data_IF_412361067860
#
_entry.id   IF_412361067860
#
_cell.length_a   1.000
_cell.length_b   1.000
_cell.length_c   1.000
_cell.angle_alpha   90.00
_cell.angle_beta   90.00
_cell.angle_gamma   90.00
#
_symmetry.space_group_name_H-M   'P 1'
#
loop_
_entity.id
_entity.type
_entity.pdbx_description
1 polymer ?
#
# COMPACT_ATOMS: atom_id res chain seq x y z
N UNK A 1 -33.57 -20.42 -26.07
CA UNK A 1 -33.73 -18.75 -26.43
C UNK A 1 -32.45 -18.00 -25.48
N UNK A 2 -33.00 -18.81 -23.91
CA UNK A 2 -32.11 -17.46 -22.60
C UNK A 2 -30.95 -17.95 -22.24
N UNK A 3 -30.21 -19.31 -22.97
CA UNK A 3 -28.87 -19.69 -22.90
C UNK A 3 -28.16 -18.65 -23.41
N UNK A 4 -28.83 -17.92 -24.55
CA UNK A 4 -27.76 -17.56 -25.27
C UNK A 4 -27.89 -15.49 -25.03
N UNK A 5 -28.04 -15.63 -24.10
CA UNK A 5 -28.40 -14.03 -23.08
C UNK A 5 -27.96 -14.12 -21.80
N UNK A 6 -27.33 -14.94 -21.13
CA UNK A 6 -26.88 -15.42 -19.88
C UNK A 6 -25.86 -14.96 -19.65
N UNK A 7 -25.77 -14.13 -18.66
CA UNK A 7 -24.38 -13.30 -18.24
C UNK A 7 -23.58 -14.34 -17.56
N UNK A 8 -22.03 -14.26 -17.07
CA UNK A 8 -21.42 -14.91 -16.56
C UNK A 8 -20.76 -14.21 -15.56
N UNK A 9 -20.40 -12.99 -15.58
CA UNK A 9 -20.32 -11.99 -14.64
C UNK A 9 -20.73 -10.62 -14.56
N UNK A 10 -21.48 -9.57 -13.28
CA UNK A 10 -22.15 -8.87 -13.46
C UNK A 10 -20.96 -7.79 -12.28
N UNK A 11 -20.80 -6.76 -12.86
CA UNK A 11 -19.71 -5.79 -11.92
C UNK A 11 -21.00 -4.39 -11.22
N UNK A 12 -21.01 -4.15 -9.93
CA UNK A 12 -21.98 -3.28 -9.58
C UNK A 12 -20.92 -2.24 -8.87
N UNK A 13 -20.70 -0.97 -9.03
CA UNK A 13 -20.10 -0.02 -8.46
C UNK A 13 -21.16 0.78 -7.63
N UNK A 14 -21.12 0.53 -5.82
CA UNK A 14 -21.29 1.38 -4.84
C UNK A 14 -20.40 2.86 -4.51
N UNK A 15 -21.27 3.38 -4.66
CA UNK A 15 -21.16 5.14 -3.95
C UNK A 15 -21.86 6.16 -2.88
N UNK A 16 -20.95 6.51 -2.01
CA UNK A 16 -21.17 7.19 -1.45
C UNK A 16 -22.70 6.18 -0.05
N UNK A 17 -21.79 4.81 0.09
CA UNK A 17 -22.56 4.07 0.79
C UNK A 17 -21.82 3.15 1.44
N UNK A 18 -22.34 2.99 3.05
CA UNK A 18 -21.48 1.68 3.87
C UNK A 18 -22.83 0.81 3.26
N UNK A 19 -22.00 -0.49 3.53
CA UNK A 19 -22.63 -2.18 2.96
C UNK A 19 -21.52 -2.74 4.14
N UNK A 20 -22.28 -3.65 4.56
CA UNK A 20 -22.31 -4.62 5.22
C UNK A 20 -22.13 -6.12 4.74
N UNK A 21 -20.70 -7.01 4.40
CA UNK A 21 -21.06 -8.33 3.65
C UNK A 21 -22.30 -8.58 3.50
N UNK A 22 -23.33 -8.82 4.78
CA UNK A 22 -24.81 -9.29 4.82
C UNK A 22 -25.44 -8.73 3.50
N UNK A 23 -25.58 -6.92 3.69
CA UNK A 23 -26.04 -6.36 2.99
C UNK A 23 -26.31 -6.14 1.56
N UNK A 24 -25.10 -7.43 0.95
CA UNK A 24 -24.47 -7.53 -0.57
C UNK A 24 -24.77 -8.77 -0.69
N UNK A 25 -25.25 -9.77 0.09
CA UNK A 25 -25.65 -11.03 -0.07
C UNK A 25 -27.74 -10.58 -0.02
N UNK A 26 -27.97 -9.75 0.21
CA UNK A 26 -29.92 -9.42 0.17
C UNK A 26 -29.48 -8.71 -0.90
N UNK A 27 -28.89 -7.88 -1.57
CA UNK A 27 -28.88 -7.04 -2.45
C UNK A 27 -30.00 -5.83 -2.06
N UNK A 28 -29.77 -5.24 -0.67
CA UNK A 28 -30.56 -4.05 0.02
C UNK A 28 -30.53 -2.80 -0.85
N UNK A 29 -29.98 -2.75 -1.51
CA UNK A 29 -29.50 -0.98 -1.45
C UNK A 29 -29.21 -0.94 -2.90
N UNK A 30 -28.80 0.08 -3.70
CA UNK A 30 -28.89 0.77 -4.61
C UNK A 30 -27.34 0.55 -5.06
N UNK A 31 -26.88 0.51 -6.45
CA UNK A 31 -25.95 0.49 -7.00
C UNK A 31 -25.68 0.54 -8.77
N UNK A 32 -24.62 1.13 -9.05
CA UNK A 32 -24.93 1.48 -10.63
C UNK A 32 -24.12 0.48 -11.37
N UNK A 33 -24.57 -0.24 -12.28
CA UNK A 33 -24.01 -1.39 -13.20
C UNK A 33 -22.55 -0.72 -13.86
N UNK A 34 -21.59 -1.20 -13.89
CA UNK A 34 -20.51 -1.17 -14.34
C UNK A 34 -19.84 -1.92 -15.64
N UNK A 35 -19.99 -2.94 -15.61
CA UNK A 35 -19.85 -3.85 -16.47
C UNK A 35 -20.39 -5.17 -16.89
N UNK A 36 -20.95 -5.50 -17.57
CA UNK A 36 -21.25 -7.01 -17.96
C UNK A 36 -21.15 -7.88 -18.72
N UNK A 37 -20.04 -9.01 -18.77
CA UNK A 37 -19.03 -9.85 -18.73
C UNK A 37 -19.83 -11.19 -19.13
N UNK A 38 -19.16 -11.83 -20.72
CA UNK A 38 -19.68 -13.05 -21.19
C UNK A 38 -19.00 -13.75 -21.72
N UNK A 39 -18.36 -15.03 -21.48
CA UNK A 39 -17.49 -15.63 -22.37
C UNK A 39 -16.40 -14.74 -22.31
N UNK A 40 -15.93 -13.74 -21.46
CA UNK A 40 -14.77 -12.73 -21.58
C UNK A 40 -14.58 -11.73 -22.31
N UNK A 41 -15.92 -11.32 -23.32
CA UNK A 41 -16.76 -10.76 -24.06
C UNK A 41 -17.09 -9.46 -23.10
N UNK A 42 -17.24 -8.34 -23.10
CA UNK A 42 -18.34 -7.10 -22.39
C UNK A 42 -18.88 -6.85 -22.91
N UNK A 43 -19.89 -7.13 -22.60
CA UNK A 43 -21.74 -6.84 -23.32
C UNK A 43 -22.72 -5.68 -22.53
N UNK A 44 -23.04 -4.75 -23.62
CA UNK A 44 -24.25 -4.02 -23.12
C UNK A 44 -25.59 -4.36 -22.24
N UNK A 45 -25.90 -5.42 -22.30
CA UNK A 45 -27.02 -5.58 -21.85
C UNK A 45 -26.64 -7.72 -21.72
N UNK A 46 -28.24 -8.08 -21.24
CA UNK A 46 -27.82 -9.54 -20.53
C UNK A 46 -28.85 -9.87 -19.83
N UNK A 47 -29.14 -11.19 -19.48
CA UNK A 47 -29.91 -11.71 -18.38
C UNK A 47 -29.05 -11.92 -16.94
N UNK A 48 -29.42 -11.84 -15.67
CA UNK A 48 -28.87 -12.05 -14.56
C UNK A 48 -29.27 -13.65 -14.13
N UNK A 49 -28.80 -14.51 -14.07
CA UNK A 49 -29.56 -15.78 -13.54
C UNK A 49 -28.62 -16.50 -12.14
N UNK A 50 -29.14 -17.68 -11.14
CA UNK A 50 -28.54 -18.08 -10.27
C UNK A 50 -27.15 -18.51 -10.58
N UNK A 51 -26.96 -18.36 -11.88
CA UNK A 51 -25.41 -18.82 -12.35
C UNK A 51 -24.13 -18.11 -12.14
N UNK A 52 -25.23 -16.34 -12.32
CA UNK A 52 -24.28 -14.82 -12.65
C UNK A 52 -23.55 -14.69 -11.70
N UNK A 53 -21.85 -14.57 -11.82
CA UNK A 53 -21.27 -13.97 -10.40
C UNK A 53 -21.58 -12.92 -10.65
N UNK A 54 -21.60 -12.10 -8.50
CA UNK A 54 -22.03 -10.53 -8.79
C UNK A 54 -21.04 -9.96 -8.04
N UNK A 55 -20.11 -9.19 -8.71
CA UNK A 55 -18.86 -8.60 -7.90
C UNK A 55 -18.96 -7.08 -7.27
N UNK A 56 -18.83 -6.58 -6.28
CA UNK A 56 -19.41 -5.37 -6.17
C UNK A 56 -17.99 -4.54 -5.69
N UNK A 57 -17.81 -3.40 -6.47
CA UNK A 57 -16.90 -2.92 -6.07
C UNK A 57 -17.15 -1.42 -5.56
N UNK A 58 -16.43 -0.96 -4.32
CA UNK A 58 -16.63 -0.01 -3.79
C UNK A 58 -15.64 1.56 -4.15
N UNK A 59 -16.37 2.83 -4.90
CA UNK A 59 -15.53 3.67 -5.77
C UNK A 59 -15.32 4.81 -4.39
N UNK A 60 -15.78 4.55 -2.71
CA UNK A 60 -15.71 5.53 -1.78
C UNK A 60 -14.83 4.68 -0.87
N UNK A 61 -13.29 3.34 -1.19
CA UNK A 61 -12.86 2.93 -0.23
C UNK A 61 -11.52 3.67 0.11
N UNK A 62 -11.21 2.69 1.63
CA UNK A 62 -10.07 3.63 2.03
C UNK A 62 -9.04 3.18 1.69
N UNK A 63 -7.50 3.78 1.31
CA UNK A 63 -6.50 3.55 0.94
C UNK A 63 -5.42 3.41 2.00
N UNK A 64 -5.05 3.01 2.21
CA UNK A 64 -3.18 3.09 2.80
C UNK A 64 -2.23 3.19 1.93
N UNK A 65 -1.47 3.58 1.96
CA UNK A 65 -0.58 3.92 1.17
C UNK A 65 1.39 4.01 2.03
N UNK A 66 1.79 2.84 1.24
CA UNK A 66 3.15 3.33 2.36
C UNK A 66 4.27 3.02 1.70
N UNK A 67 5.16 4.14 1.38
CA UNK A 67 5.95 4.20 0.66
C UNK A 67 7.31 3.63 1.60
N UNK A 68 7.87 2.81 1.32
CA UNK A 68 9.20 1.92 2.33
C UNK A 68 10.32 2.77 1.92
N UNK A 69 11.12 3.16 2.54
CA UNK A 69 12.53 4.00 2.31
C UNK A 69 13.72 2.99 2.43
N UNK A 70 14.48 2.52 1.89
CA UNK A 70 15.54 1.66 2.07
C UNK A 70 17.38 2.21 1.02
N UNK A 71 17.92 2.21 1.07
CA UNK A 71 19.10 2.14 0.69
C UNK A 71 19.46 2.01 -0.86
N UNK A 72 18.32 1.16 -1.77
CA UNK A 72 17.97 1.01 -2.97
C UNK A 72 17.11 2.29 -3.78
N UNK A 73 16.66 3.40 -3.00
CA UNK A 73 15.95 4.64 -2.94
C UNK A 73 16.74 5.43 -3.48
N UNK A 74 17.56 5.66 -3.48
CA UNK A 74 19.31 6.78 -3.74
C UNK A 74 20.16 6.08 -5.13
N UNK A 75 19.59 4.73 -5.41
CA UNK A 75 20.56 3.84 -6.53
C UNK A 75 20.13 4.35 -7.70
N UNK A 76 20.47 4.85 -8.82
CA UNK A 76 19.70 4.64 -10.15
C UNK A 76 18.98 3.53 -10.75
N UNK A 77 18.57 3.39 -11.50
CA UNK A 77 17.89 2.43 -12.45
C UNK A 77 18.88 2.26 -13.35
N UNK A 78 18.01 1.50 -14.03
CA UNK A 78 18.77 1.43 -15.42
C UNK A 78 18.88 2.05 -16.87
N UNK A 79 17.78 2.71 -16.49
CA UNK A 79 17.30 4.26 -17.51
C UNK A 79 18.20 5.72 -16.91
N UNK A 80 18.67 5.54 -15.79
CA UNK A 80 19.68 7.02 -15.14
C UNK A 80 18.74 7.55 -14.14
N UNK A 81 17.56 7.05 -14.19
CA UNK A 81 16.60 8.07 -13.16
C UNK A 81 16.68 7.35 -11.54
N UNK A 82 16.74 8.00 -10.73
CA UNK A 82 16.69 7.26 -9.01
C UNK A 82 15.32 6.23 -8.53
N UNK A 83 15.97 5.56 -7.79
CA UNK A 83 14.55 4.80 -7.85
C UNK A 83 13.40 5.46 -6.77
N UNK A 84 13.58 6.47 -6.32
CA UNK A 84 12.88 7.52 -5.47
C UNK A 84 12.12 8.84 -6.65
N UNK A 85 12.81 8.84 -7.55
CA UNK A 85 12.40 9.56 -8.58
C UNK A 85 10.92 8.51 -9.63
N UNK A 86 11.39 7.72 -9.46
CA UNK A 86 10.59 7.09 -10.22
C UNK A 86 9.38 6.45 -9.31
N UNK A 87 9.51 6.22 -8.16
CA UNK A 87 8.31 6.37 -6.93
C UNK A 87 7.45 7.34 -6.98
N UNK A 88 8.08 8.47 -7.32
CA UNK A 88 7.05 10.09 -7.09
C UNK A 88 6.70 10.17 -8.67
N UNK A 89 6.96 9.54 -10.11
CA UNK A 89 6.45 9.50 -11.05
C UNK A 89 5.13 9.20 -10.71
N UNK A 90 5.79 7.22 -10.45
CA UNK A 90 4.67 6.24 -10.59
C UNK A 90 3.13 7.07 -9.70
N UNK A 91 3.71 7.77 -8.60
CA UNK A 91 2.50 8.27 -7.23
C UNK A 91 1.82 9.32 -8.10
N UNK A 92 2.47 9.98 -8.98
CA UNK A 92 1.72 11.37 -9.87
C UNK A 92 1.04 10.74 -11.43
N UNK A 93 1.43 9.66 -11.64
CA UNK A 93 0.60 9.08 -12.77
C UNK A 93 -0.59 8.52 -11.97
N UNK A 94 -0.33 7.65 -11.07
CA UNK A 94 -1.96 7.33 -10.19
C UNK A 94 -2.47 8.37 -9.72
N UNK A 95 -2.60 9.21 -9.10
CA UNK A 95 -3.10 10.19 -8.27
C UNK A 95 -3.53 11.15 -9.66
N UNK A 96 -2.73 11.85 -10.01
CA UNK A 96 -3.44 12.80 -11.59
C UNK A 96 -3.67 12.45 -12.61
N UNK A 97 -3.43 11.78 -13.15
CA UNK A 97 -3.82 10.94 -14.75
C UNK A 97 -5.03 10.15 -14.38
N UNK A 98 -4.63 9.13 -13.72
CA UNK A 98 -5.72 7.10 -13.54
C UNK A 98 -6.94 8.13 -12.80
N UNK A 99 -6.59 8.38 -12.00
CA UNK A 99 -7.43 8.73 -11.01
C UNK A 99 -8.64 10.22 -11.02
N UNK A 100 -8.10 11.48 -11.78
CA UNK A 100 -8.90 12.80 -12.16
C UNK A 100 -9.98 12.02 -13.54
N UNK A 101 -8.89 11.43 -14.70
CA UNK A 101 -9.58 10.57 -15.65
C UNK A 101 -10.91 9.78 -15.47
N UNK A 102 -10.19 8.49 -14.62
CA UNK A 102 -11.61 7.89 -14.37
C UNK A 102 -12.76 8.66 -13.54
N UNK A 103 -12.78 9.52 -13.02
CA UNK A 103 -13.52 10.06 -11.44
C UNK A 103 -13.66 11.61 -11.54
N UNK A 104 -13.84 11.93 -12.89
CA UNK A 104 -14.88 12.89 -13.64
C UNK A 104 -15.96 13.49 -13.36
N UNK A 105 -16.60 12.73 -12.55
CA UNK A 105 -17.39 12.85 -11.44
C UNK A 105 -17.38 12.55 -9.94
N UNK A 106 -17.63 14.03 -8.97
CA UNK A 106 -17.71 13.55 -7.68
C UNK A 106 -16.70 13.49 -6.83
N UNK A 107 -15.96 14.76 -5.96
CA UNK A 107 -15.23 14.89 -4.76
C UNK A 107 -15.21 13.19 -4.28
N UNK A 108 -14.35 12.12 -4.72
CA UNK A 108 -14.27 11.11 -3.91
C UNK A 108 -13.61 11.32 -2.68
N UNK A 109 -14.21 10.77 -1.51
CA UNK A 109 -13.48 11.14 -0.42
C UNK A 109 -12.92 9.99 0.29
N UNK A 110 -11.25 9.86 -0.58
CA UNK A 110 -10.54 8.71 -0.31
C UNK A 110 -9.92 8.99 1.15
N UNK A 111 -10.03 8.39 2.31
CA UNK A 111 -8.82 8.84 3.02
C UNK A 111 -7.49 8.08 2.81
N UNK A 112 -6.41 8.97 2.12
CA UNK A 112 -5.21 8.14 2.65
C UNK A 112 -4.75 8.50 3.74
N UNK A 113 -4.13 7.54 3.66
CA UNK A 113 -2.84 7.83 5.13
C UNK A 113 -1.53 7.40 3.95
N UNK A 114 -1.03 8.33 4.05
CA UNK A 114 0.37 7.80 3.66
C UNK A 114 1.57 7.91 4.73
N UNK A 115 2.06 6.58 4.83
CA UNK A 115 2.81 6.62 6.12
C UNK A 115 4.29 6.46 4.95
N UNK A 116 5.29 6.93 5.45
CA UNK A 116 6.41 6.66 4.83
C UNK A 116 7.30 5.15 6.36
N UNK A 117 7.83 4.31 5.66
CA UNK A 117 7.96 3.28 6.03
C UNK A 117 9.87 3.69 6.14
N UNK A 118 10.50 3.95 7.44
CA UNK A 118 11.94 4.03 7.69
C UNK A 118 12.12 2.98 8.49
N UNK A 119 13.98 2.74 8.28
CA UNK A 119 14.22 1.56 8.91
C UNK A 119 13.93 1.30 10.43
N UNK A 120 13.85 0.16 10.92
CA UNK A 120 13.42 0.03 12.26
C UNK A 120 12.44 0.65 13.20
N UNK A 121 12.86 1.66 12.87
CA UNK A 121 11.93 2.36 14.51
C UNK A 121 11.46 3.70 14.03
N UNK A 122 11.60 3.90 13.08
CA UNK A 122 11.17 5.12 12.29
C UNK A 122 9.40 5.05 11.10
N UNK A 123 8.47 5.50 11.79
CA UNK A 123 7.34 5.64 11.23
C UNK A 123 6.92 7.42 10.91
N UNK A 124 6.83 7.94 9.85
CA UNK A 124 6.39 9.36 9.73
C UNK A 124 4.76 9.13 8.99
N UNK A 125 3.79 9.55 9.60
CA UNK A 125 2.84 10.20 8.71
C UNK A 125 2.80 11.30 7.57
N UNK A 126 2.99 11.54 6.74
CA UNK A 126 2.55 13.08 5.80
C UNK A 126 1.48 13.06 5.69
N UNK A 127 0.29 12.46 5.54
CA UNK A 127 -1.26 12.71 5.31
C UNK A 127 -2.15 12.02 6.00
N UNK A 128 -2.82 12.42 7.09
CA UNK A 128 -4.38 12.06 7.49
C UNK A 128 -5.57 12.90 7.15
N UNK A 129 -5.31 12.71 5.34
CA UNK A 129 -6.49 13.43 4.77
C UNK A 129 -8.09 12.62 4.71
N UNK A 130 -9.21 13.05 5.53
CA UNK A 130 -10.28 12.51 5.16
C UNK A 130 -10.95 12.72 3.63
N UNK A 131 -10.68 13.41 3.25
CA UNK A 131 -10.73 13.55 1.95
C UNK A 131 -10.20 14.65 0.83
N UNK A 132 -9.16 14.07 -0.18
CA UNK A 132 -8.14 14.47 -0.82
C UNK A 132 -8.66 14.77 -2.49
N UNK A 133 -8.44 16.03 -2.75
CA UNK A 133 -7.84 16.89 -3.63
C UNK A 133 -6.78 16.62 -4.84
N UNK A 134 -6.95 16.84 -5.75
CA UNK A 134 -5.83 16.87 -6.92
C UNK A 134 -4.48 17.82 -6.65
N UNK A 135 -5.48 19.03 -6.33
CA UNK A 135 -4.36 20.10 -5.70
C UNK A 135 -4.01 19.75 -4.49
N UNK A 136 -4.28 19.15 -3.67
CA UNK A 136 -3.68 18.55 -2.08
C UNK A 136 -2.74 17.29 -2.37
N UNK A 137 -3.06 16.53 -3.53
CA UNK A 137 -1.71 15.95 -3.92
C UNK A 137 -0.08 16.16 -4.63
N UNK A 138 -0.61 17.79 -5.42
CA UNK A 138 0.67 18.30 -5.56
C UNK A 138 1.46 18.96 -4.79
N UNK A 139 0.43 19.52 -3.30
CA UNK A 139 1.82 19.70 -2.31
C UNK A 139 1.89 18.94 -1.42
N UNK A 140 1.21 17.41 -1.23
CA UNK A 140 1.60 16.22 -0.97
C UNK A 140 2.85 15.60 -1.59
N UNK A 141 2.50 15.82 -2.76
CA UNK A 141 4.30 15.47 -3.54
C UNK A 141 5.40 16.29 -3.58
N UNK A 142 5.15 17.60 -2.77
CA UNK A 142 5.96 18.75 -2.91
C UNK A 142 6.69 18.26 -1.63
N UNK A 143 5.85 18.20 -0.54
CA UNK A 143 5.93 17.32 0.74
C UNK A 143 6.93 15.96 0.78
N UNK A 144 6.50 14.97 0.24
CA UNK A 144 7.24 13.72 -0.31
C UNK A 144 8.57 14.34 -0.92
N UNK A 145 9.04 14.98 -1.20
CA UNK A 145 10.16 15.19 -1.90
C UNK A 145 11.29 15.91 -1.07
N UNK A 146 10.43 16.71 -0.36
CA UNK A 146 11.16 17.96 0.62
C UNK A 146 11.75 16.80 1.88
N UNK A 147 11.02 15.93 2.03
CA UNK A 147 10.82 14.64 2.99
C UNK A 147 12.13 13.31 2.76
N UNK A 148 12.58 13.16 1.37
CA UNK A 148 13.34 12.29 0.95
C UNK A 148 14.83 13.24 0.62
N UNK A 149 15.30 14.38 1.03
CA UNK A 149 15.88 15.13 1.15
C UNK A 149 16.33 15.46 2.91
N UNK A 150 15.31 15.96 3.75
CA UNK A 150 15.97 15.97 4.82
C UNK A 150 15.95 14.64 5.81
N UNK A 151 15.95 13.57 5.29
CA UNK A 151 15.67 12.18 5.42
C UNK A 151 17.11 12.03 6.05
N UNK A 152 17.74 11.60 5.08
CA UNK A 152 19.74 11.47 5.33
C UNK A 152 20.00 12.09 6.33
N UNK A 153 19.74 13.42 6.40
CA UNK A 153 20.39 14.15 7.97
C UNK A 153 19.61 13.89 9.25
N UNK A 154 18.19 13.91 9.24
CA UNK A 154 17.36 13.49 10.43
C UNK A 154 17.56 12.27 10.62
N UNK A 155 18.08 11.29 10.15
CA UNK A 155 17.97 9.89 10.33
C UNK A 155 19.91 9.88 11.04
N UNK A 156 20.38 10.75 10.44
CA UNK A 156 22.21 11.07 10.84
C UNK A 156 21.99 11.60 12.19
N UNK A 157 21.17 12.61 12.53
CA UNK A 157 21.11 13.43 13.67
C UNK A 157 20.42 12.26 15.04
N UNK A 158 19.58 11.62 14.77
CA UNK A 158 18.78 10.92 15.15
C UNK A 158 20.16 9.53 15.96
N UNK A 159 20.55 9.26 15.27
CA UNK A 159 21.45 8.17 15.31
C UNK A 159 22.63 8.77 16.38
N UNK A 160 23.14 9.64 15.77
CA UNK A 160 24.01 10.04 16.05
C UNK A 160 23.45 10.31 18.47
N UNK A 161 22.78 11.08 18.05
CA UNK A 161 21.76 11.53 19.69
C UNK A 161 21.48 10.06 20.29
N UNK A 162 21.47 9.06 20.25
CA UNK A 162 21.08 7.87 20.13
C UNK A 162 22.29 7.37 21.17
N UNK A 163 23.49 7.26 20.20
CA UNK A 163 24.53 7.09 20.52
C UNK A 163 25.50 7.89 21.14
N UNK A 164 25.47 7.41 22.62
CA UNK A 164 26.31 8.84 23.44
C UNK A 164 27.68 8.78 23.24
N UNK A 165 28.41 7.34 22.64
CA UNK A 165 29.73 6.89 22.96
C UNK A 165 30.42 7.59 21.49
N UNK A 166 30.19 7.83 20.29
CA UNK A 166 30.78 7.81 19.47
C UNK A 166 31.85 9.41 19.45
N UNK A 167 33.34 9.18 19.91
CA UNK A 167 34.38 10.00 19.92
C UNK A 167 34.61 11.39 18.49
N UNK A 168 33.92 10.51 17.33
CA UNK A 168 34.48 10.61 15.51
C UNK A 168 32.91 10.96 15.23
N UNK A 169 32.42 11.68 15.08
CA UNK A 169 30.72 11.82 14.20
C UNK A 169 30.87 12.13 12.77
N UNK A 170 32.26 12.51 12.74
CA UNK A 170 32.74 12.54 11.19
C UNK A 170 32.89 11.17 10.28
N UNK A 171 33.33 10.06 10.78
CA UNK A 171 33.94 9.09 10.35
C UNK A 171 32.28 7.91 10.40
N UNK A 172 31.37 7.86 11.08
CA UNK A 172 30.42 7.19 10.89
C UNK A 172 30.16 7.70 9.41
N UNK A 173 29.75 5.86 8.85
CA UNK A 173 29.03 5.60 7.20
C UNK A 173 27.80 5.36 8.14
N UNK A 174 26.56 6.10 7.52
CA UNK A 174 25.64 5.67 7.91
C UNK A 174 24.84 4.70 6.53
N UNK A 175 24.93 3.54 6.94
CA UNK A 175 24.03 2.67 5.63
C UNK A 175 22.81 2.47 6.00
N UNK A 176 22.06 2.66 5.06
CA UNK A 176 20.61 2.05 5.24
C UNK A 176 20.31 0.88 4.99
N UNK A 177 19.63 0.18 6.17
CA UNK A 177 19.07 -1.15 5.47
C UNK A 177 18.55 -1.45 3.49
N UNK A 178 18.87 -2.84 3.35
CA UNK A 178 18.25 -2.93 2.26
C UNK A 178 16.32 -3.27 1.92
N UNK A 179 16.08 -3.37 0.78
CA UNK A 179 14.65 -3.25 0.74
C UNK A 179 14.21 -4.80 1.27
N UNK A 180 15.11 -5.68 0.81
CA UNK A 180 14.76 -7.19 1.75
C UNK A 180 14.71 -7.36 3.13
N UNK A 181 15.12 -6.66 3.71
CA UNK A 181 15.06 -6.29 4.86
C UNK A 181 14.08 -5.85 5.85
N UNK A 182 13.15 -4.82 4.63
CA UNK A 182 12.28 -3.94 5.35
C UNK A 182 11.27 -4.78 5.96
N UNK A 183 10.39 -3.54 7.24
CA UNK A 183 9.96 -3.98 8.29
C UNK A 183 7.77 -3.80 7.47
N UNK A 184 7.65 -3.89 6.17
CA UNK A 184 6.47 -3.64 5.93
C UNK A 184 5.51 -4.54 6.47
N UNK A 185 5.60 -5.89 6.87
CA UNK A 185 4.75 -6.58 7.07
C UNK A 185 4.55 -6.04 8.61
N UNK A 186 5.26 -5.33 9.44
CA UNK A 186 5.11 -5.49 10.50
C UNK A 186 3.86 -3.76 10.39
N UNK A 187 4.38 -2.98 9.56
CA UNK A 187 3.72 -1.85 9.22
C UNK A 187 2.24 -2.69 8.57
N UNK A 188 2.08 -3.73 7.87
CA UNK A 188 0.74 -3.86 7.70
C UNK A 188 0.29 -4.77 8.74
N UNK A 189 0.76 -5.03 9.77
CA UNK A 189 -0.08 -5.74 10.84
C UNK A 189 -0.67 -4.24 11.84
N UNK A 190 0.11 -3.35 11.63
CA UNK A 190 0.03 -2.14 12.29
C UNK A 190 -1.61 -1.92 11.47
N UNK A 191 -1.17 -1.56 10.44
CA UNK A 191 -2.61 -0.91 10.09
C UNK A 191 -3.99 -1.83 9.80
N UNK A 192 -3.79 -3.24 9.94
CA UNK A 192 -4.34 -4.19 10.32
C UNK A 192 -4.95 -4.13 11.39
N UNK A 193 -4.62 -4.29 12.97
CA UNK A 193 -5.30 -3.43 13.67
C UNK A 193 -6.18 -2.31 13.88
N UNK A 194 -5.76 -1.37 13.12
CA UNK A 194 -6.88 -0.09 12.99
C UNK A 194 -7.99 -0.60 11.83
N UNK A 195 -7.60 -1.57 11.07
CA UNK A 195 -8.71 -2.13 10.89
C UNK A 195 -9.83 -2.70 11.56
N UNK A 196 -9.07 -3.99 12.32
CA UNK A 196 -10.25 -4.40 13.45
C UNK A 196 -11.20 -3.57 14.13
N UNK A 197 -10.71 -2.24 14.55
CA UNK A 197 -11.64 -1.18 15.23
C UNK A 197 -12.51 -0.69 14.14
N UNK A 198 -13.18 -1.14 13.45
CA UNK A 198 -13.73 -1.00 12.31
C UNK A 198 -15.19 -0.53 12.91
N UNK A 199 -15.30 -0.79 14.05
CA UNK A 199 -16.85 -1.01 14.87
C UNK A 199 -16.76 0.33 15.64
N UNK A 200 -15.66 1.37 16.05
CA UNK A 200 -15.26 2.47 16.64
C UNK A 200 -15.67 3.64 15.35
N UNK A 201 -16.81 4.56 15.58
CA UNK A 201 -16.40 5.69 14.58
C UNK A 201 -16.51 5.07 13.22
N UNK A 202 -17.45 4.44 12.81
CA UNK A 202 -17.92 3.89 11.41
C UNK A 202 -18.18 5.06 10.62
N UNK A 203 -17.96 4.76 10.19
CA UNK A 203 -18.15 6.25 8.32
C UNK A 203 -19.11 5.41 7.71
N UNK A 204 -20.22 6.09 7.64
CA UNK A 204 -21.60 5.32 6.59
C UNK A 204 -21.49 5.82 5.35
N UNK A 205 -20.68 6.59 4.64
CA UNK A 205 -20.60 6.78 3.29
C UNK A 205 -19.40 5.85 2.85
N UNK A 206 -18.54 5.23 3.13
CA UNK A 206 -17.70 4.48 3.07
C UNK A 206 -17.53 2.54 2.64
N UNK A 207 -17.16 2.20 1.94
CA UNK A 207 -16.95 0.62 2.05
C UNK A 207 -15.46 -0.06 1.02
N UNK A 208 -14.99 -0.24 2.03
CA UNK A 208 -13.52 -1.21 1.69
C UNK A 208 -12.56 -0.91 2.25
N UNK A 209 -11.87 -1.46 2.19
CA UNK A 209 -10.28 -1.10 2.26
C UNK A 209 -9.33 -1.90 1.83
N UNK A 210 -8.54 -0.86 1.10
CA UNK A 210 -7.02 -1.05 0.49
C UNK A 210 -5.49 -0.64 0.68
N UNK A 211 -4.75 -1.75 0.65
CA UNK A 211 -3.32 -1.22 1.16
C UNK A 211 -2.45 -1.35 0.13
N UNK A 212 -1.47 -0.46 -0.04
CA UNK A 212 -0.91 0.24 -1.22
C UNK A 212 0.51 0.09 -0.97
N UNK A 213 1.43 -0.56 -1.10
CA UNK A 213 2.67 -1.14 -0.56
C UNK A 213 3.20 -0.63 -1.90
N UNK A 214 4.30 0.39 -1.88
CA UNK A 214 5.41 0.92 -2.78
C UNK A 214 7.13 0.65 -2.09
N UNK A 215 7.64 -0.20 -2.18
CA UNK A 215 9.13 -1.09 -1.97
C UNK A 215 9.76 -0.66 -3.33
N UNK A 216 11.51 -0.06 -3.21
CA UNK A 216 12.38 0.16 -4.32
C UNK A 216 12.78 -1.04 -4.88
N UNK A 217 12.42 -2.40 -3.67
CA UNK A 217 13.15 -3.59 -3.99
C UNK A 217 12.74 -4.58 -5.02
N UNK A 218 12.85 -5.71 -5.48
CA UNK A 218 12.22 -6.53 -6.61
C UNK A 218 11.03 -7.45 -6.48
N UNK A 219 10.74 -7.54 -4.78
CA UNK A 219 9.48 -7.89 -4.73
C UNK A 219 9.85 -9.60 -3.14
N UNK A 220 11.26 -9.35 -3.22
CA UNK A 220 11.66 -10.55 -2.21
C UNK A 220 12.14 -9.91 -0.90
N UNK A 221 11.40 -10.63 0.05
CA UNK A 221 12.07 -10.04 1.46
C UNK A 221 12.08 -11.00 2.69
N UNK A 222 13.06 -11.09 3.49
CA UNK A 222 13.08 -11.41 4.64
C UNK A 222 11.98 -11.24 5.86
N UNK A 223 11.20 -12.46 5.99
CA UNK A 223 10.46 -12.17 7.53
C UNK A 223 10.44 -13.41 8.32
N UNK A 224 9.87 -13.27 9.59
CA UNK A 224 9.64 -14.75 10.36
C UNK A 224 8.40 -15.37 9.80
N UNK A 225 8.50 -16.55 9.63
CA UNK A 225 6.91 -17.71 9.26
C UNK A 225 6.18 -17.35 10.21
N UNK A 226 5.78 -16.58 11.68
CA UNK A 226 5.12 -16.64 12.09
C UNK A 226 4.49 -15.30 11.98
N UNK A 227 5.54 -14.31 11.67
CA UNK A 227 4.63 -12.80 11.39
C UNK A 227 4.19 -12.80 9.64
N UNK A 228 4.89 -13.66 8.89
CA UNK A 228 3.87 -14.06 7.47
C UNK A 228 2.58 -14.77 7.83
N UNK A 229 2.13 -15.97 8.59
CA UNK A 229 1.22 -16.50 8.61
C UNK A 229 0.42 -15.38 9.72
N UNK A 230 0.60 -14.93 10.36
CA UNK A 230 -0.08 -13.67 11.19
C UNK A 230 -0.72 -13.05 10.44
N UNK A 231 0.11 -12.41 9.41
CA UNK A 231 -0.29 -11.17 8.58
C UNK A 231 -1.51 -12.14 7.48
N UNK A 232 -0.88 -12.77 6.88
CA UNK A 232 -2.27 -13.64 5.85
C UNK A 232 -3.00 -13.89 6.41
N UNK A 233 -3.37 -14.54 7.55
CA UNK A 233 -4.86 -14.58 8.43
C UNK A 233 -5.41 -13.20 8.66
N UNK A 234 -4.85 -12.75 9.33
CA UNK A 234 -5.26 -10.99 9.44
C UNK A 234 -5.83 -10.60 8.31
N UNK A 235 -5.24 -10.61 6.64
CA UNK A 235 -5.62 -10.09 5.45
C UNK A 235 -7.04 -10.44 5.44
N UNK A 236 -7.00 -12.02 5.29
CA UNK A 236 -7.93 -13.20 4.63
C UNK A 236 -9.06 -12.41 6.08
N UNK A 237 -9.00 -12.69 7.14
CA UNK A 237 -10.18 -12.25 8.02
C UNK A 237 -11.19 -11.11 7.71
N UNK A 238 -10.09 -9.84 7.85
CA UNK A 238 -10.47 -8.81 7.06
C UNK A 238 -10.91 -8.40 5.63
N UNK A 239 -10.72 -9.41 5.19
CA UNK A 239 -10.63 -9.10 3.74
C UNK A 239 -10.33 -8.06 3.00
N UNK A 240 -9.19 -7.15 3.60
CA UNK A 240 -8.32 -6.26 2.83
C UNK A 240 -7.69 -6.28 1.39
N UNK A 241 -7.19 -5.62 1.01
CA UNK A 241 -6.66 -5.77 -0.57
C UNK A 241 -5.29 -5.40 -0.26
N UNK A 242 -4.24 -6.07 -0.36
CA UNK A 242 -3.19 -5.71 -0.12
C UNK A 242 -2.07 -5.82 -1.59
N UNK A 243 -2.13 -4.47 -2.28
CA UNK A 243 -1.13 -4.16 -3.68
C UNK A 243 0.42 -3.70 -3.06
N UNK A 244 1.36 -4.90 -3.85
CA UNK A 244 2.63 -4.54 -3.38
C UNK A 244 3.39 -3.87 -4.78
N UNK A 245 3.71 -3.18 -5.15
CA UNK A 245 4.14 -2.09 -6.31
C UNK A 245 5.80 -1.98 -5.99
N UNK A 246 6.61 -3.02 -6.79
CA UNK A 246 7.56 -2.93 -7.23
C UNK A 246 8.77 -2.40 -7.61
N UNK A 247 9.46 -1.08 -7.70
CA UNK A 247 9.97 -0.28 -8.58
C UNK A 247 10.83 -0.71 -9.23
N UNK A 248 11.75 -1.51 -8.56
CA UNK A 248 13.22 -2.81 -9.10
C UNK A 248 12.46 -3.51 -10.75
N UNK A 249 14.18 -4.22 -11.05
CA UNK A 249 13.62 -5.09 -12.04
C UNK A 249 12.82 -6.03 -12.05
N UNK A 250 12.12 -6.33 -12.66
CA UNK A 250 11.70 -7.52 -12.41
C UNK A 250 12.18 -9.20 -12.56
N UNK A 251 12.18 -9.85 -11.52
CA UNK A 251 12.96 -10.84 -10.91
C UNK A 251 12.74 -11.84 -12.07
N UNK A 252 13.50 -13.66 -12.27
CA UNK A 252 13.34 -14.16 -13.34
C UNK A 252 12.85 -15.45 -12.03
N UNK A 253 12.22 -15.26 -11.54
CA UNK A 253 11.35 -16.01 -10.05
C UNK A 253 10.07 -14.90 -10.05
N UNK A 254 8.88 -16.18 -9.78
CA UNK A 254 7.68 -15.62 -8.87
C UNK A 254 7.80 -14.57 -7.79
N UNK A 255 7.39 -14.10 -8.14
CA UNK A 255 7.03 -12.49 -6.59
C UNK A 255 5.82 -12.59 -6.50
N UNK A 256 5.28 -11.85 -5.26
CA UNK A 256 6.14 -11.81 -4.24
C UNK A 256 6.81 -12.91 -3.58
N UNK A 257 8.13 -12.91 -3.27
CA UNK A 257 8.70 -13.95 -2.70
C UNK A 257 8.95 -14.03 -1.13
N UNK A 258 9.12 -14.49 0.46
CA UNK A 258 9.42 -14.68 1.08
C UNK A 258 10.10 -15.59 1.94
N UNK A 259 11.79 -14.95 2.01
CA UNK A 259 12.47 -15.34 2.44
C UNK A 259 12.58 -16.37 4.25
N UNK A 260 12.57 -17.29 4.59
CA UNK A 260 11.66 -17.45 6.14
C UNK A 260 13.55 -17.44 6.63
N UNK A 261 14.10 -16.41 7.49
CA UNK A 261 15.13 -16.79 8.13
C UNK A 261 14.70 -17.29 9.63
N UNK A 262 15.75 -18.48 9.58
CA UNK A 262 15.81 -19.60 10.86
C UNK A 262 15.94 -19.07 12.53
N UNK A 263 16.70 -17.61 12.22
CA UNK A 263 17.32 -16.93 13.04
C UNK A 263 16.39 -15.83 13.31
N UNK A 264 15.68 -15.85 14.43
CA UNK A 264 14.47 -15.47 15.60
C UNK A 264 14.71 -13.87 15.14
N UNK A 265 14.11 -12.53 14.60
CA UNK A 265 14.75 -11.43 14.73
C UNK A 265 14.70 -10.95 16.12
N UNK A 266 15.07 -11.52 17.47
CA UNK A 266 15.47 -11.20 18.61
C UNK A 266 16.62 -10.63 19.00
N UNK A 267 17.36 -10.82 17.81
CA UNK A 267 18.40 -10.11 17.74
C UNK A 267 18.77 -8.48 17.71
N UNK A 268 17.72 -7.75 18.17
CA UNK A 268 17.75 -6.41 17.42
C UNK A 268 18.23 -5.84 18.35
N UNK A 269 18.82 -5.69 19.71
CA UNK A 269 19.10 -5.03 20.93
C UNK A 269 20.79 -4.80 20.66
N UNK A 270 21.14 -6.09 19.62
CA UNK A 270 22.67 -6.26 19.23
C UNK A 270 23.29 -5.49 17.89
N UNK A 271 22.13 -5.44 17.12
CA UNK A 271 22.26 -4.88 15.34
C UNK A 271 23.21 -3.22 15.44
N UNK A 272 23.08 -2.83 16.78
CA UNK A 272 23.55 -1.59 16.67
C UNK A 272 24.89 -1.82 16.65
N UNK A 273 25.54 -2.40 16.99
CA UNK A 273 27.22 -2.94 16.31
C UNK A 273 27.39 -3.00 14.96
N UNK A 274 26.74 -3.41 14.14
CA UNK A 274 26.63 -4.23 13.13
C UNK A 274 26.79 -3.24 11.47
N UNK A 275 26.16 -1.79 12.20
CA UNK A 275 25.59 -1.23 11.11
C UNK A 275 27.56 -0.19 11.33
N UNK A 276 27.80 -0.27 11.76
CA UNK A 276 29.40 0.77 11.62
C UNK A 276 30.31 -0.03 11.34
N UNK A 277 30.60 0.01 10.47
CA UNK A 277 31.84 -0.38 10.08
C UNK A 277 32.59 0.64 10.63
N UNK A 278 33.46 1.10 11.41
CA UNK A 278 34.84 1.76 11.78
C UNK A 278 36.02 1.71 10.79
#
# INVERSE_FOLDING_TARGET
MLKDVLLDLVEVHIRDQYFSRRDLVEFSKMGHISELWRKGERNSCGYVSNQTKVVFRSTTAVFHLFVQMSNEMWNFDEFGDLYFEKAVKFLRELFLKLWTVRNSQTSRVIRFFIEILFAFIFHRVLVQNERFTPEEWRRTLTHLLMEFRIFQSELRQYILSSLEDIKYPQDVSLQLPPAREGNFLEALNLTLTLYEEYNIDRNFDRTGKVCVIVTPGSGVFDASRDLISLSKQRSLDLGVTVNLVCLGMQPLHAVPLFVVSFLSRFWCHQFAHRFFKL
#
